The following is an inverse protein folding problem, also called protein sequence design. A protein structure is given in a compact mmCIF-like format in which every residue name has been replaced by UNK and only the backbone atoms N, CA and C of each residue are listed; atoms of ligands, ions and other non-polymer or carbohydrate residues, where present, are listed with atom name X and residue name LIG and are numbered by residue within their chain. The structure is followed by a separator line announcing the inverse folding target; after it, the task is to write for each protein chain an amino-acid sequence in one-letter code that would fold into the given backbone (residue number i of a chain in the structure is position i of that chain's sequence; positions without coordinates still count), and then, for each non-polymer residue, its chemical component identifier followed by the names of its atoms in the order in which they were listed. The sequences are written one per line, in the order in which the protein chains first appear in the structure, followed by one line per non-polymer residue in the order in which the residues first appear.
data_IF_552180184688
#
_entry.id   IF_552180184688
#
_cell.length_a   1.000
_cell.length_b   1.000
_cell.length_c   1.000
_cell.angle_alpha   90.00
_cell.angle_beta   90.00
_cell.angle_gamma   90.00
#
_symmetry.space_group_name_H-M   'P 1'
#
loop_
_entity.id
_entity.type
_entity.pdbx_description
1 polymer ?
#
# COMPACT_ATOMS: atom_id res chain seq x y z
N UNK A 1 -16.89 -28.16 -19.54
CA UNK A 1 -16.02 -26.89 -18.79
C UNK A 1 -15.81 -26.05 -19.85
N UNK A 2 -16.56 -25.01 -19.76
CA UNK A 2 -16.40 -24.06 -20.35
C UNK A 2 -14.78 -23.28 -20.40
N UNK A 3 -14.31 -22.94 -20.99
CA UNK A 3 -12.69 -22.43 -21.03
C UNK A 3 -13.62 -20.77 -20.46
N UNK A 4 -12.38 -20.60 -19.08
CA UNK A 4 -12.25 -18.73 -18.87
C UNK A 4 -12.55 -18.22 -19.94
N UNK A 5 -13.47 -17.23 -19.45
CA UNK A 5 -14.23 -16.24 -20.78
C UNK A 5 -12.70 -15.20 -20.72
N UNK A 6 -11.83 -14.99 -21.65
CA UNK A 6 -10.35 -14.71 -22.48
C UNK A 6 -10.89 -13.25 -22.38
N UNK A 7 -10.49 -12.18 -21.21
CA UNK A 7 -11.07 -10.61 -21.01
C UNK A 7 -10.32 -10.28 -22.32
N UNK A 8 -10.52 -9.31 -22.94
CA UNK A 8 -9.79 -8.51 -24.10
C UNK A 8 -9.32 -7.81 -24.15
N UNK A 9 -7.31 -7.84 -24.42
CA UNK A 9 -6.55 -6.55 -23.55
C UNK A 9 -7.45 -5.09 -23.96
N UNK A 10 -7.32 -4.40 -22.63
CA UNK A 10 -7.85 -2.99 -22.50
C UNK A 10 -7.13 -2.00 -23.75
N UNK A 11 -8.13 -1.36 -24.39
CA UNK A 11 -7.62 -0.09 -25.18
C UNK A 11 -6.83 1.09 -24.30
N UNK A 12 -6.72 0.60 -22.79
CA UNK A 12 -5.87 1.98 -21.79
C UNK A 12 -5.14 0.82 -20.88
N UNK A 13 -4.44 1.37 -20.76
CA UNK A 13 -3.49 0.42 -19.32
C UNK A 13 -4.54 0.74 -18.61
N UNK A 14 -4.87 -0.70 -18.01
CA UNK A 14 -5.07 -0.92 -16.14
C UNK A 14 -4.42 -0.25 -15.22
N UNK A 15 -5.14 -0.27 -14.35
CA UNK A 15 -5.14 0.59 -13.09
C UNK A 15 -3.92 -0.68 -12.94
N UNK A 16 -3.91 -2.01 -12.24
CA UNK A 16 -3.47 -2.88 -11.83
C UNK A 16 -1.57 -2.69 -12.63
N UNK A 17 -1.79 -2.69 -14.15
CA UNK A 17 -0.68 -2.44 -14.67
C UNK A 17 0.17 -1.12 -14.62
N UNK A 18 -0.42 0.02 -14.36
CA UNK A 18 0.10 1.38 -13.61
C UNK A 18 0.77 0.75 -12.69
N UNK A 19 0.18 0.03 -10.88
CA UNK A 19 0.79 0.08 -9.90
C UNK A 19 1.86 -0.94 -10.00
N UNK A 20 1.75 -1.68 -10.93
CA UNK A 20 2.97 -2.99 -10.63
C UNK A 20 3.91 -2.18 -11.58
N UNK A 21 3.82 -1.58 -12.57
CA UNK A 21 4.57 -1.30 -13.32
C UNK A 21 5.43 0.49 -12.81
N UNK A 22 4.97 1.12 -11.89
CA UNK A 22 5.61 1.81 -11.47
C UNK A 22 6.44 1.54 -9.75
N UNK A 23 6.33 0.02 -9.47
CA UNK A 23 6.85 -0.54 -8.54
C UNK A 23 8.32 -1.23 -9.60
N UNK A 24 7.63 -1.55 -10.88
CA UNK A 24 9.39 -2.27 -11.70
C UNK A 24 10.18 -0.85 -11.67
N UNK A 25 9.28 0.24 -12.32
CA UNK A 25 10.23 1.82 -12.78
C UNK A 25 11.08 2.03 -11.15
N UNK A 26 9.99 2.08 -10.39
CA UNK A 26 11.09 2.47 -9.30
C UNK A 26 12.07 1.50 -8.98
N UNK A 27 12.05 0.26 -8.91
CA UNK A 27 13.01 -0.38 -8.65
C UNK A 27 14.43 -0.14 -9.56
N UNK A 28 14.16 0.10 -10.77
CA UNK A 28 15.11 0.62 -11.52
C UNK A 28 16.03 1.90 -11.20
N UNK A 29 15.00 3.49 -10.86
CA UNK A 29 15.33 4.24 -10.59
C UNK A 29 16.08 4.30 -9.10
N UNK A 30 15.96 3.35 -8.13
CA UNK A 30 16.60 3.32 -6.84
C UNK A 30 17.85 2.97 -7.21
N UNK A 31 17.93 1.97 -7.81
CA UNK A 31 19.19 1.25 -8.47
C UNK A 31 20.14 2.15 -8.86
N UNK A 32 19.64 2.79 -10.10
CA UNK A 32 20.79 4.32 -10.81
C UNK A 32 20.91 5.01 -9.56
N UNK A 33 22.04 5.34 -10.25
CA UNK A 33 23.08 6.26 -9.54
C UNK A 33 23.19 7.56 -10.22
N UNK A 34 22.84 7.81 -11.48
CA UNK A 34 22.77 9.06 -12.26
C UNK A 34 21.66 9.43 -11.63
N UNK A 35 22.22 11.11 -10.99
CA UNK A 35 21.47 11.59 -11.08
C UNK A 35 20.38 12.37 -12.41
N UNK A 36 20.82 12.37 -13.36
CA UNK A 36 19.96 12.51 -14.69
C UNK A 36 18.25 12.13 -14.67
N UNK A 37 17.61 13.28 -14.13
CA UNK A 37 16.23 13.32 -14.26
C UNK A 37 15.99 12.31 -13.35
N UNK A 38 16.33 12.25 -12.44
CA UNK A 38 15.82 11.35 -11.29
C UNK A 38 14.49 11.85 -10.71
N UNK A 39 14.65 13.47 -10.08
CA UNK A 39 13.67 14.16 -9.43
C UNK A 39 12.67 14.03 -10.49
N UNK A 40 12.48 14.19 -11.77
CA UNK A 40 11.38 14.30 -13.23
C UNK A 40 10.89 12.83 -13.50
N UNK A 41 11.20 11.96 -13.23
CA UNK A 41 11.31 10.55 -13.18
C UNK A 41 9.90 10.24 -12.17
N UNK A 42 10.75 10.64 -10.61
CA UNK A 42 9.81 10.16 -9.19
C UNK A 42 8.55 10.94 -9.50
N UNK A 43 8.55 12.22 -9.82
CA UNK A 43 7.58 12.82 -10.00
C UNK A 43 6.84 12.81 -10.97
N UNK A 44 6.87 11.95 -12.01
CA UNK A 44 5.74 11.23 -13.30
C UNK A 44 5.34 9.57 -12.42
N UNK A 45 6.03 8.93 -11.62
CA UNK A 45 5.82 8.09 -11.20
C UNK A 45 4.60 8.25 -10.07
N UNK A 46 4.58 9.59 -9.54
CA UNK A 46 3.75 10.33 -8.56
C UNK A 46 2.22 10.67 -9.54
N UNK A 47 2.54 11.09 -10.50
CA UNK A 47 1.53 11.50 -11.30
C UNK A 47 1.11 10.50 -11.87
N UNK A 48 1.26 9.55 -11.86
CA UNK A 48 0.91 8.05 -12.80
C UNK A 48 0.28 7.41 -11.45
N UNK A 49 0.33 7.56 -10.75
CA UNK A 49 -0.44 6.81 -9.19
C UNK A 49 -1.36 7.80 -9.16
N UNK A 50 -1.08 9.06 -8.97
CA UNK A 50 -2.66 10.03 -8.61
C UNK A 50 -3.26 9.60 -9.83
N UNK A 51 -2.63 9.28 -10.70
CA UNK A 51 -4.06 8.86 -12.15
C UNK A 51 -5.22 7.63 -11.94
N UNK A 52 -3.95 6.94 -11.47
CA UNK A 52 -4.55 5.65 -10.78
C UNK A 52 -5.26 5.39 -10.08
N UNK A 53 -5.25 6.38 -8.72
CA UNK A 53 -6.03 6.50 -7.74
C UNK A 53 -7.25 7.11 -7.83
N UNK A 54 -7.10 8.18 -9.03
CA UNK A 54 -8.75 9.23 -9.55
C UNK A 54 -9.16 8.20 -10.72
N UNK A 55 -8.78 7.13 -10.95
CA UNK A 55 -9.50 6.61 -12.44
C UNK A 55 -10.38 5.31 -11.39
N UNK A 56 -9.94 4.66 -10.56
CA UNK A 56 -10.26 4.02 -9.95
C UNK A 56 -9.59 3.39 -8.37
N UNK A 57 -10.25 4.24 -7.36
CA UNK A 57 -9.68 4.22 -6.03
C UNK A 57 -9.56 2.39 -5.67
N UNK A 58 -10.47 1.51 -5.56
CA UNK A 58 -10.81 0.35 -5.16
C UNK A 58 -9.83 -0.72 -5.66
N UNK A 59 -9.76 -0.35 -6.90
CA UNK A 59 -8.39 -1.22 -7.69
C UNK A 59 -6.84 -0.98 -7.04
N UNK A 60 -6.91 0.55 -6.84
CA UNK A 60 -5.52 0.77 -6.73
C UNK A 60 -5.26 0.89 -5.26
N UNK A 61 -6.15 0.49 -4.22
CA UNK A 61 -5.75 0.22 -2.98
C UNK A 61 -6.25 -1.40 -2.85
N UNK A 62 -6.86 -1.90 -4.19
CA UNK A 62 -6.86 -3.67 -3.79
C UNK A 62 -4.99 -3.86 -4.35
N UNK A 63 -4.76 -3.79 -4.87
CA UNK A 63 -3.08 -3.69 -5.59
C UNK A 63 -2.23 -3.77 -4.46
N UNK A 64 -2.28 -2.71 -3.41
CA UNK A 64 -1.46 -2.71 -1.89
C UNK A 64 -2.12 -3.90 -1.42
N UNK A 65 -3.05 -4.59 -1.54
CA UNK A 65 -3.07 -5.79 -0.87
C UNK A 65 -3.04 -7.19 -1.70
N UNK A 66 -3.40 -7.39 -2.52
CA UNK A 66 -3.42 -8.80 -3.42
C UNK A 66 -1.97 -8.94 -4.08
N UNK A 67 -1.36 -7.96 -5.17
CA UNK A 67 -0.13 -8.25 -5.36
C UNK A 67 0.92 -7.70 -4.54
N UNK A 68 1.55 -8.90 -4.07
CA UNK A 68 2.41 -9.06 -3.59
C UNK A 68 3.57 -9.92 -3.69
N UNK A 69 3.80 -10.03 -5.20
CA UNK A 69 4.90 -10.90 -5.66
C UNK A 69 5.81 -10.15 -6.28
N UNK A 70 6.69 -8.85 -5.74
CA UNK A 70 7.37 -8.38 -5.92
C UNK A 70 8.66 -7.57 -4.83
N UNK A 71 9.84 -7.44 -5.30
CA UNK A 71 10.88 -6.83 -4.21
C UNK A 71 10.14 -6.20 -3.34
N UNK A 72 10.49 -6.01 -2.05
CA UNK A 72 9.66 -5.52 -0.88
C UNK A 72 9.54 -3.66 -1.51
N UNK A 73 11.10 -3.25 -1.09
CA UNK A 73 11.16 -2.13 -0.84
C UNK A 73 10.42 -0.70 -2.14
N UNK A 74 10.38 -1.15 -3.22
CA UNK A 74 10.08 -0.54 -4.24
C UNK A 74 7.95 -1.17 -4.26
N UNK A 75 7.78 -2.70 -3.68
CA UNK A 75 6.77 -2.53 -3.42
C UNK A 75 5.90 -1.51 -2.10
N UNK A 76 6.64 -1.73 -1.29
CA UNK A 76 6.14 -1.38 0.26
C UNK A 76 6.56 0.72 -0.33
N UNK A 77 7.07 1.21 -1.26
CA UNK A 77 7.09 2.54 -1.33
C UNK A 77 6.06 3.09 -2.30
N UNK A 78 5.92 1.96 -3.06
CA UNK A 78 4.47 2.05 -4.12
C UNK A 78 3.02 2.20 -2.95
N UNK A 79 2.85 1.20 -2.57
CA UNK A 79 1.94 1.20 -1.73
C UNK A 79 1.52 2.50 -0.68
N UNK A 80 2.31 2.63 0.13
CA UNK A 80 2.54 4.18 1.45
C UNK A 80 2.57 5.53 -0.29
N UNK A 81 2.85 5.47 -1.04
CA UNK A 81 2.17 6.55 -2.35
C UNK A 81 0.59 6.35 -2.24
N UNK A 82 0.73 5.15 -2.85
CA UNK A 82 -1.35 4.65 -2.86
C UNK A 82 -2.33 5.49 -1.87
N UNK A 83 -1.54 5.32 -0.56
CA UNK A 83 -2.42 4.90 0.75
C UNK A 83 -2.48 7.02 0.80
N UNK A 84 -0.99 7.76 0.89
CA UNK A 84 -1.22 8.78 0.84
C UNK A 84 -1.88 9.68 -0.12
N UNK A 85 -1.80 9.10 -1.22
CA UNK A 85 -2.83 10.19 -2.18
C UNK A 85 -3.61 9.94 -2.00
N UNK A 86 -4.50 8.54 -1.73
CA UNK A 86 -6.16 8.36 -1.34
C UNK A 86 -6.43 9.33 -0.17
N UNK A 87 -5.75 9.48 0.83
CA UNK A 87 -5.64 10.19 1.91
C UNK A 87 -5.59 11.98 1.74
N UNK A 88 -4.72 12.16 1.43
CA UNK A 88 -4.77 13.52 0.78
C UNK A 88 -5.73 14.33 -0.18
N UNK A 89 -6.40 13.16 -1.17
CA UNK A 89 -7.26 13.18 -1.83
C UNK A 89 -8.43 13.66 -1.54
N UNK A 90 -8.66 13.04 -0.15
CA UNK A 90 -9.98 13.23 0.61
C UNK A 90 -10.13 14.29 1.28
N UNK A 91 -9.11 14.69 1.83
CA UNK A 91 -8.68 16.13 1.95
C UNK A 91 -8.92 17.73 1.02
N UNK A 92 -8.89 16.99 0.10
CA UNK A 92 -9.36 17.99 -0.64
C UNK A 92 -8.11 19.02 -1.26
N UNK A 93 -6.52 18.59 -1.19
CA UNK A 93 -5.82 19.30 -1.73
C UNK A 93 -5.77 18.73 -3.12
N UNK A 94 -5.24 20.14 -3.82
CA UNK A 94 -4.78 19.90 -5.61
C UNK A 94 -3.80 18.57 -5.66
N UNK A 95 -3.50 18.32 -7.02
CA UNK A 95 -3.17 17.54 -7.21
C UNK A 95 -0.84 17.99 -7.32
N UNK A 96 -1.21 19.10 -7.21
CA UNK A 96 0.12 19.66 -7.41
C UNK A 96 0.59 19.44 -5.88
N UNK A 97 -0.47 19.69 -5.04
CA UNK A 97 -0.17 19.66 -3.49
C UNK A 97 0.30 18.50 -2.85
N UNK A 98 -0.34 17.55 -3.62
CA UNK A 98 -0.04 16.32 -3.01
C UNK A 98 1.21 15.38 -3.66
N UNK A 99 1.42 15.80 -4.94
CA UNK A 99 2.58 15.14 -5.59
C UNK A 99 3.75 15.05 -5.24
N UNK A 100 4.40 16.33 -4.36
CA UNK A 100 5.45 15.80 -3.81
C UNK A 100 5.86 15.24 -2.00
N UNK A 101 4.58 15.05 -1.65
CA UNK A 101 4.20 14.06 -0.92
C UNK A 101 4.37 12.76 -1.17
N UNK A 102 3.68 12.54 -2.18
CA UNK A 102 3.88 10.81 -3.08
C UNK A 102 5.30 10.71 -3.38
N UNK A 103 6.08 11.61 -3.68
CA UNK A 103 7.31 11.54 -4.33
C UNK A 103 8.28 11.27 -2.86
N UNK A 104 7.88 11.94 -1.87
CA UNK A 104 8.27 11.10 -0.95
C UNK A 104 8.19 9.90 -0.16
N UNK A 105 6.93 9.73 -0.10
CA UNK A 105 6.28 8.26 0.21
C UNK A 105 7.11 7.39 -0.82
N UNK A 106 7.83 7.30 -2.51
CA UNK A 106 8.15 6.70 -3.17
C UNK A 106 9.52 6.45 -2.77
N UNK A 107 10.10 7.11 -2.05
CA UNK A 107 11.82 7.63 -1.78
C UNK A 107 12.17 7.37 -0.27
N UNK A 108 11.32 7.89 0.67
CA UNK A 108 11.82 7.86 2.34
C UNK A 108 12.79 6.94 2.46
N UNK A 109 12.38 5.66 1.90
CA UNK A 109 13.48 4.66 2.67
C UNK A 109 14.50 4.44 2.04
N UNK A 110 14.94 5.50 0.53
CA UNK A 110 16.38 4.99 -0.19
C UNK A 110 17.50 4.68 0.55
N UNK A 111 17.50 5.57 1.90
CA UNK A 111 18.96 5.05 2.59
C UNK A 111 18.95 3.96 3.10
N UNK A 112 18.26 3.20 3.33
CA UNK A 112 17.95 1.74 3.78
C UNK A 112 17.41 0.30 2.82
N UNK A 113 17.46 1.13 1.45
CA UNK A 113 16.75 -0.40 0.43
C UNK A 113 17.38 -1.54 0.89
N UNK A 114 19.00 -1.66 0.80
CA UNK A 114 19.66 -3.00 0.93
C UNK A 114 18.93 -3.49 2.41
N UNK A 115 18.60 -2.55 3.73
CA UNK A 115 18.25 -3.15 4.88
C UNK A 115 17.08 -3.75 4.47
N UNK A 116 16.14 -3.28 3.77
CA UNK A 116 14.63 -3.67 3.66
C UNK A 116 14.35 -4.40 3.31
N UNK A 117 14.99 -5.02 2.06
CA UNK A 117 15.69 -6.38 1.47
C UNK A 117 16.26 -7.45 2.52
N UNK A 118 17.10 -6.86 3.24
CA UNK A 118 17.57 -7.99 4.15
C UNK A 118 16.02 -8.64 5.21
N UNK A 119 15.39 -7.42 5.44
CA UNK A 119 14.53 -7.71 6.93
C UNK A 119 13.20 -8.10 6.45
N UNK A 120 13.22 -8.17 4.89
CA UNK A 120 11.99 -9.03 4.07
C UNK A 120 12.15 -10.46 4.60
N UNK A 121 13.89 -10.84 4.43
CA UNK A 121 13.89 -12.15 4.30
C UNK A 121 14.46 -12.86 5.99
N UNK A 122 14.48 -11.94 6.71
CA UNK A 122 14.94 -12.43 7.78
C UNK A 122 14.62 -13.02 8.79
N UNK A 123 15.06 -14.10 9.53
CA UNK A 123 13.69 -14.49 10.53
C UNK A 123 14.36 -14.16 11.90
N UNK A 124 14.19 -13.01 12.89
CA UNK A 124 13.79 -12.88 14.23
C UNK A 124 14.43 -11.17 14.09
N UNK A 125 14.34 -10.45 15.59
CA UNK A 125 14.27 -9.49 15.59
C UNK A 125 15.91 -8.39 15.26
N UNK A 126 15.54 -7.48 15.28
CA UNK A 126 16.90 -6.54 14.30
C UNK A 126 17.90 -6.29 15.14
N UNK A 127 19.25 -6.80 15.02
CA UNK A 127 20.62 -6.68 15.17
C UNK A 127 20.65 -5.00 15.56
N UNK A 128 21.84 -4.72 16.63
CA UNK A 128 21.72 -3.64 16.92
C UNK A 128 22.62 -2.76 15.83
N UNK A 129 23.25 -2.92 15.10
CA UNK A 129 23.37 -2.07 13.82
C UNK A 129 22.34 -1.91 12.74
N UNK A 130 21.55 -3.18 12.30
CA UNK A 130 20.57 -2.75 11.66
C UNK A 130 19.15 -1.49 12.40
N UNK A 131 19.07 -1.93 13.85
CA UNK A 131 18.53 -0.62 14.53
C UNK A 131 19.16 0.79 13.86
N UNK A 132 20.40 1.03 14.38
CA UNK A 132 21.13 2.26 14.13
C UNK A 132 20.95 2.69 12.92
N UNK A 133 21.00 1.87 11.20
CA UNK A 133 20.42 1.73 10.42
C UNK A 133 19.50 2.34 10.20
N UNK A 134 18.07 2.00 10.66
CA UNK A 134 16.99 2.08 10.34
C UNK A 134 16.77 3.65 11.32
N UNK A 135 17.50 4.06 12.63
CA UNK A 135 17.10 5.24 13.28
C UNK A 135 18.04 6.45 12.29
N UNK A 136 18.90 6.04 11.09
CA UNK A 136 19.56 6.87 10.94
C UNK A 136 19.01 7.21 9.02
N UNK A 137 18.15 6.49 9.01
CA UNK A 137 17.77 5.99 7.04
C UNK A 137 17.28 7.52 6.86
N UNK A 138 16.24 8.18 7.87
CA UNK A 138 15.88 9.50 7.40
C UNK A 138 16.69 10.73 6.73
N UNK A 139 17.70 10.87 7.85
CA UNK A 139 18.98 11.51 7.32
C UNK A 139 19.02 10.79 5.76
N UNK A 140 19.64 9.94 6.18
CA UNK A 140 20.56 9.17 4.53
C UNK A 140 19.72 9.17 3.70
N UNK A 141 18.17 9.23 3.49
CA UNK A 141 17.92 9.18 2.57
C UNK A 141 17.53 10.66 2.07
N UNK A 142 17.72 11.77 2.68
CA UNK A 142 16.85 13.10 2.54
C UNK A 142 18.43 13.66 1.92
N UNK A 143 19.66 12.88 2.21
CA UNK A 143 21.11 13.17 2.18
C UNK A 143 21.34 13.08 0.65
N UNK A 144 20.81 11.28 0.13
CA UNK A 144 20.94 10.86 -0.81
C UNK A 144 19.83 11.45 -1.97
N UNK A 145 18.74 11.54 -1.68
CA UNK A 145 17.97 12.64 -2.43
C UNK A 145 18.50 13.91 -2.54
N UNK A 146 19.13 14.68 -2.20
CA UNK A 146 19.82 16.08 -2.42
C UNK A 146 20.96 15.88 -3.34
N UNK A 147 22.16 14.79 -2.95
CA UNK A 147 23.01 14.68 -3.79
C UNK A 147 22.55 13.97 -5.21
N UNK A 148 21.21 13.88 -5.67
CA UNK A 148 20.46 13.11 -6.90
C UNK A 148 19.38 14.48 -7.59
N UNK A 149 20.04 15.77 -6.74
CA UNK A 149 19.41 17.05 -7.26
C UNK A 149 18.12 17.15 -6.91
N UNK A 150 17.43 16.62 -6.11
CA UNK A 150 16.29 16.89 -5.25
C UNK A 150 16.55 17.84 -4.49
N UNK A 151 15.40 19.02 -4.69
CA UNK A 151 15.30 20.32 -4.40
C UNK A 151 13.87 20.92 -3.74
N UNK A 152 12.95 20.01 -3.89
CA UNK A 152 11.36 20.18 -3.16
C UNK A 152 11.56 19.93 -1.76
N UNK A 153 11.66 20.72 -1.24
CA UNK A 153 11.35 21.15 0.40
C UNK A 153 10.33 20.24 0.79
N UNK A 154 8.84 19.96 0.28
CA UNK A 154 7.89 19.60 1.21
C UNK A 154 8.48 17.69 0.77
N UNK A 155 9.15 17.68 -0.25
CA UNK A 155 8.98 16.34 -0.19
C UNK A 155 10.63 15.83 0.99
N UNK A 156 11.63 16.79 0.59
CA UNK A 156 13.21 16.24 1.33
C UNK A 156 12.37 16.05 3.16
N UNK A 157 11.26 17.45 3.61
CA UNK A 157 11.05 17.42 4.48
C UNK A 157 10.14 16.42 5.41
N UNK A 158 9.14 16.00 4.39
CA UNK A 158 8.63 14.57 4.57
C UNK A 158 9.00 13.29 4.80
N UNK A 159 10.30 13.15 3.97
CA UNK A 159 11.33 11.85 3.91
C UNK A 159 12.23 12.13 5.29
N UNK A 160 12.45 13.49 6.23
CA UNK A 160 13.49 13.40 6.91
C UNK A 160 12.43 13.27 8.29
N UNK A 161 11.08 13.53 8.48
CA UNK A 161 10.18 14.03 9.40
C UNK A 161 9.02 12.54 9.27
N UNK A 162 9.47 11.52 8.64
CA UNK A 162 8.33 10.68 8.64
C UNK A 162 8.53 9.57 10.24
N UNK A 163 9.49 9.41 10.27
CA UNK A 163 9.28 8.55 12.11
C UNK A 163 9.31 9.59 13.51
N UNK A 164 8.97 10.83 13.28
CA UNK A 164 8.91 11.58 14.11
C UNK A 164 7.99 11.59 14.19
N UNK A 165 7.56 11.79 15.93
CA UNK A 165 6.12 11.79 16.47
C UNK A 165 5.76 12.64 17.31
N UNK A 166 4.53 13.38 17.39
CA UNK A 166 4.29 14.65 18.04
C UNK A 166 4.75 15.00 19.28
N UNK A 167 4.99 13.95 20.51
CA UNK A 167 5.13 13.72 21.43
C UNK A 167 6.98 13.53 21.61
N UNK A 168 7.69 14.08 20.64
CA UNK A 168 9.11 13.85 20.46
C UNK A 168 9.38 12.81 21.20
N UNK A 169 9.21 11.68 20.84
CA UNK A 169 9.86 10.28 20.97
C UNK A 169 10.28 9.88 19.83
N UNK A 170 9.75 10.06 18.76
CA UNK A 170 10.65 9.81 16.91
C UNK A 170 11.96 10.30 17.26
N UNK A 171 12.06 9.85 15.70
CA UNK A 171 13.34 10.39 15.24
C UNK A 171 13.53 11.18 13.64
N UNK A 172 14.67 11.60 13.69
CA UNK A 172 15.92 11.86 13.73
C UNK A 172 15.89 12.88 15.10
N UNK A 173 14.85 13.58 14.14
CA UNK A 173 15.25 15.18 15.56
C UNK A 173 14.44 15.41 16.46
N UNK A 174 13.35 14.11 17.04
CA UNK A 174 12.74 14.28 18.45
C UNK A 174 12.00 15.82 18.06
N UNK A 175 11.51 16.05 16.86
CA UNK A 175 10.21 17.22 16.49
C UNK A 175 9.07 17.14 17.56
N UNK A 176 8.27 18.28 17.76
CA UNK A 176 7.21 17.88 18.20
C UNK A 176 6.12 19.08 18.51
N UNK A 177 4.82 18.37 18.62
CA UNK A 177 3.58 19.16 18.22
C UNK A 177 3.65 19.39 16.50
N UNK A 178 3.58 20.96 16.51
CA UNK A 178 3.27 21.70 15.46
C UNK A 178 4.60 21.78 14.54
N UNK A 179 5.94 21.22 14.81
CA UNK A 179 7.39 21.14 13.96
C UNK A 179 7.01 20.38 13.47
N UNK A 180 6.55 19.32 13.22
CA UNK A 180 6.15 18.43 12.87
C UNK A 180 4.97 18.43 11.24
N UNK A 181 5.24 18.37 10.00
CA UNK A 181 4.50 18.29 8.84
C UNK A 181 3.28 17.53 9.18
N UNK A 182 2.46 18.17 8.51
CA UNK A 182 0.97 17.03 8.89
C UNK A 182 1.62 16.85 7.56
N UNK A 183 1.74 16.21 6.57
CA UNK A 183 1.84 15.39 5.47
C UNK A 183 2.71 14.26 5.88
N UNK A 184 3.70 14.76 6.70
CA UNK A 184 4.79 13.72 7.44
C UNK A 184 4.26 12.79 8.28
N UNK A 185 3.53 13.33 8.82
CA UNK A 185 2.46 12.49 9.65
C UNK A 185 1.62 11.61 9.14
N UNK A 186 0.92 12.20 8.39
CA UNK A 186 0.67 10.64 7.05
C UNK A 186 1.17 10.00 6.64
N UNK A 187 2.39 10.50 6.47
CA UNK A 187 3.20 9.22 5.75
C UNK A 187 3.84 8.50 6.64
N UNK A 188 4.16 8.85 7.22
CA UNK A 188 4.74 7.84 9.03
C UNK A 188 3.51 6.73 9.61
N UNK A 189 2.17 7.66 9.24
CA UNK A 189 0.89 6.56 9.76
C UNK A 189 0.79 5.54 8.40
N UNK A 190 0.95 5.65 7.33
CA UNK A 190 0.69 5.03 5.84
C UNK A 190 1.82 4.08 6.17
N UNK A 191 3.28 3.95 6.12
CA UNK A 191 4.14 3.62 6.56
C UNK A 191 4.16 2.36 7.32
N UNK A 192 4.09 2.56 8.41
CA UNK A 192 3.72 1.79 9.60
C UNK A 192 2.61 0.97 9.11
N UNK A 193 1.21 1.24 8.65
CA UNK A 193 0.17 0.35 8.03
C UNK A 193 0.58 -0.25 6.69
N UNK A 194 1.19 0.14 6.27
CA UNK A 194 1.82 -0.34 4.60
C UNK A 194 2.82 -1.87 5.37
N UNK A 195 3.57 -1.35 6.30
CA UNK A 195 4.56 -2.57 6.61
C UNK A 195 3.97 -3.52 7.65
N UNK A 196 2.83 -3.23 8.38
CA UNK A 196 1.75 -4.18 9.37
C UNK A 196 1.30 -5.44 7.99
N UNK A 197 0.86 -5.05 6.54
CA UNK A 197 0.31 -5.48 5.96
C UNK A 197 0.63 -6.34 5.15
N UNK A 198 2.59 -5.93 4.64
CA UNK A 198 3.63 -6.97 4.41
C UNK A 198 3.33 -8.00 5.03
N UNK A 199 3.97 -8.98 4.75
CA UNK A 199 4.24 -10.25 5.04
C UNK A 199 5.85 -9.91 4.96
N UNK A 200 6.42 -11.21 6.62
CA UNK A 200 7.98 -10.91 6.54
C UNK A 200 8.30 -12.65 6.75
N UNK A 201 9.20 -12.59 6.65
CA UNK A 201 9.93 -14.40 6.94
C UNK A 201 9.71 -14.42 8.28
N UNK A 202 9.25 -13.97 8.77
CA UNK A 202 9.08 -14.24 10.81
C UNK A 202 7.92 -13.86 11.05
N UNK A 203 7.04 -13.31 10.06
CA UNK A 203 5.36 -12.69 10.33
C UNK A 203 4.83 -12.67 9.12
N UNK A 204 3.53 -13.25 9.55
CA UNK A 204 2.83 -13.49 8.62
C UNK A 204 1.55 -12.05 8.64
N UNK A 205 1.41 -11.70 6.99
CA UNK A 205 0.67 -10.48 7.46
C UNK A 205 -0.27 -10.42 8.50
N UNK A 206 -0.61 -8.73 8.43
CA UNK A 206 -1.80 -8.66 10.00
C UNK A 206 -2.54 -8.36 9.12
N UNK A 207 -3.54 -8.99 9.53
CA UNK A 207 -5.75 -8.78 9.05
C UNK A 207 -5.36 -6.96 8.63
N UNK A 208 -6.44 -6.68 7.89
CA UNK A 208 -6.48 -5.38 7.94
C UNK A 208 -6.89 -4.34 8.89
N UNK A 209 -7.74 -4.85 9.52
CA UNK A 209 -8.50 -4.37 11.09
C UNK A 209 -7.47 -4.24 12.12
N UNK A 210 -6.43 -5.47 11.69
CA UNK A 210 -5.36 -5.26 13.08
C UNK A 210 -4.41 -4.08 12.89
N UNK A 211 -4.36 -4.08 11.55
CA UNK A 211 -3.02 -3.41 10.83
C UNK A 211 -3.47 -1.98 11.41
N UNK A 212 -5.09 -1.72 10.88
CA UNK A 212 -5.42 -0.11 11.09
C UNK A 212 -5.39 -0.10 13.01
N UNK A 213 -6.19 -0.75 13.48
CA UNK A 213 -5.66 -0.51 14.87
C UNK A 213 -4.72 -0.37 15.49
N UNK A 214 -3.77 -1.07 15.55
CA UNK A 214 -2.31 -1.02 15.65
C UNK A 214 -1.65 0.19 14.97
N UNK A 215 -1.86 0.94 13.86
CA UNK A 215 -1.25 2.32 13.73
C UNK A 215 -1.90 3.51 14.46
N UNK A 216 -3.52 3.21 14.66
CA UNK A 216 -3.94 3.88 15.25
C UNK A 216 -3.85 3.73 17.08
N UNK A 217 -3.17 2.65 17.46
CA UNK A 217 -2.96 2.86 18.70
C UNK A 217 -2.67 3.59 19.70
N UNK A 218 -3.54 3.94 20.90
CA UNK A 218 -3.10 4.96 22.09
C UNK A 218 -1.76 5.04 22.72
N UNK A 219 -1.36 3.42 22.73
CA UNK A 219 0.57 3.58 22.75
C UNK A 219 1.37 4.13 22.07
N UNK A 220 0.88 4.65 21.30
CA UNK A 220 1.45 5.68 19.82
C UNK A 220 1.39 7.11 20.83
N UNK A 221 0.80 6.96 21.82
CA UNK A 221 0.34 8.58 22.74
C UNK A 221 1.36 9.41 22.52
N UNK A 222 -0.04 10.19 21.28
CA UNK A 222 0.44 11.67 21.26
C UNK A 222 -0.06 11.74 19.16
N UNK A 223 -1.50 11.01 19.12
CA UNK A 223 -1.51 10.93 17.93
C UNK A 223 -2.77 11.61 17.27
N UNK A 224 -2.69 12.34 16.44
CA UNK A 224 -3.55 13.60 15.73
C UNK A 224 -4.60 12.51 15.49
N UNK A 225 -5.97 12.57 16.63
CA UNK A 225 -7.15 12.15 15.96
C UNK A 225 -7.95 12.70 14.74
N UNK A 226 -7.28 13.87 14.43
CA UNK A 226 -8.00 14.17 12.93
C UNK A 226 -7.17 13.33 11.78
N UNK A 227 -5.67 12.79 11.96
CA UNK A 227 -5.17 11.95 11.21
C UNK A 227 -5.93 10.43 11.14
N UNK A 228 -6.09 10.22 12.40
CA UNK A 228 -6.94 8.54 12.47
C UNK A 228 -8.13 8.51 11.79
N UNK A 229 -9.07 9.28 12.02
CA UNK A 229 -9.88 9.82 11.29
C UNK A 229 -10.22 9.99 10.00
N UNK A 230 -9.19 10.32 9.57
CA UNK A 230 -8.98 10.86 8.04
C UNK A 230 -8.77 9.12 7.42
N UNK A 231 -7.47 8.64 8.14
CA UNK A 231 -7.11 7.75 7.44
C UNK A 231 -8.30 6.40 8.05
N UNK A 232 -8.67 5.92 8.63
CA UNK A 232 -10.37 5.46 8.52
C UNK A 232 -11.28 5.65 7.71
N UNK A 233 -11.48 6.93 7.16
CA UNK A 233 -12.35 6.88 6.56
C UNK A 233 -12.23 6.97 5.19
N UNK A 234 -10.60 7.05 4.85
CA UNK A 234 -9.70 6.57 3.62
C UNK A 234 -9.81 5.54 3.07
N UNK A 235 -9.85 4.76 4.27
CA UNK A 235 -9.62 2.89 3.84
C UNK A 235 -10.56 2.48 4.14
N UNK A 236 -11.40 3.08 5.41
CA UNK A 236 -12.66 1.65 5.41
C UNK A 236 -12.10 1.11 6.60
N UNK A 237 -13.38 0.02 7.59
CA UNK A 237 -12.49 -1.24 8.32
C UNK A 237 -12.27 -2.01 7.13
N UNK A 238 -12.78 -2.18 6.11
CA UNK A 238 -12.44 -3.51 5.20
C UNK A 238 -12.45 -2.77 3.37
N UNK A 239 -10.82 -2.47 3.94
CA UNK A 239 -10.80 -1.96 2.12
C UNK A 239 -10.61 -2.80 0.99
N UNK A 240 -11.06 -2.26 0.05
CA UNK A 240 -10.74 -2.74 -1.46
C UNK A 240 -9.52 -3.67 -1.43
N UNK A 241 -9.50 -5.43 -1.53
CA UNK A 241 -8.61 -6.05 -1.94
C UNK A 241 -8.34 -6.84 -0.24
N UNK A 242 -9.72 -6.70 0.84
CA UNK A 242 -9.55 -7.35 2.35
C UNK A 242 -9.76 -9.19 1.30
N UNK A 243 -9.28 -9.46 2.44
CA UNK A 243 -10.16 -11.24 1.98
C UNK A 243 -10.92 -11.24 3.31
N UNK A 244 -12.18 -11.56 3.29
CA UNK A 244 -13.35 -11.72 4.03
C UNK A 244 -14.24 -12.87 3.99
N UNK A 245 -14.31 -13.27 5.45
CA UNK A 245 -15.57 -14.66 5.44
C UNK A 245 -17.29 -13.91 5.67
N UNK A 246 -18.00 -13.69 5.11
CA UNK A 246 -19.27 -13.63 5.65
C UNK A 246 -19.82 -15.06 6.27
N UNK A 247 -20.95 -14.29 7.16
CA UNK A 247 -21.89 -14.97 8.22
C UNK A 247 -22.37 -16.45 7.45
N UNK A 248 -22.54 -16.11 6.08
CA UNK A 248 -23.41 -17.64 5.30
C UNK A 248 -21.94 -18.75 5.11
N UNK A 249 -20.16 -18.33 5.85
CA UNK A 249 -19.63 -19.07 5.48
C UNK A 249 -18.56 -18.65 4.23
N UNK A 250 -18.98 -18.10 3.16
CA UNK A 250 -18.36 -17.93 1.86
C UNK A 250 -17.48 -16.73 2.44
N UNK A 251 -16.26 -16.56 1.37
CA UNK A 251 -15.27 -16.38 1.57
C UNK A 251 -15.34 -15.25 0.35
N UNK A 252 -14.89 -14.54 0.36
CA UNK A 252 -14.28 -13.58 -1.04
C UNK A 252 -13.74 -11.94 -0.80
N UNK A 253 -13.46 -11.44 -1.94
CA UNK A 253 -13.01 -10.07 -1.83
C UNK A 253 -13.64 -8.80 -1.76
N UNK A 254 -13.52 -8.22 -0.33
CA UNK A 254 -13.53 -6.81 -0.54
C UNK A 254 -13.51 -6.35 -1.81
N UNK A 255 -15.04 -5.77 -2.76
CA UNK A 255 -14.67 -5.05 -3.92
C UNK A 255 -14.52 -3.62 -4.14
N UNK A 256 -15.61 -3.07 -2.94
CA UNK A 256 -15.93 -1.79 -2.77
C UNK A 256 -16.49 -1.40 -1.30
N UNK A 257 -16.46 -0.38 -0.96
CA UNK A 257 -17.28 0.01 0.29
C UNK A 257 -18.21 0.18 -0.10
N UNK A 258 -19.50 -0.41 0.93
CA UNK A 258 -21.29 -0.16 0.59
C UNK A 258 -22.04 0.90 1.34
N UNK A 259 -22.97 0.59 1.90
CA UNK A 259 -23.73 1.67 2.09
C UNK A 259 -23.25 2.18 3.50
N UNK A 260 -23.15 1.42 4.55
CA UNK A 260 -22.25 1.21 5.97
C UNK A 260 -20.94 0.98 5.68
N UNK A 261 -20.02 1.19 6.49
CA UNK A 261 -18.58 1.43 7.12
C UNK A 261 -18.61 -0.30 7.30
N UNK A 262 -19.16 -0.84 8.25
CA UNK A 262 -18.92 -2.22 7.91
C UNK A 262 -19.73 -3.27 7.11
N UNK A 263 -20.16 -2.77 6.06
CA UNK A 263 -21.18 -3.20 4.76
C UNK A 263 -20.60 -2.98 3.52
N UNK A 264 -19.18 -3.77 3.04
CA UNK A 264 -18.68 -3.73 2.20
C UNK A 264 -19.30 -4.52 0.89
N UNK A 265 -18.93 -4.47 0.18
CA UNK A 265 -19.59 -5.29 -1.15
C UNK A 265 -18.41 -5.87 -1.36
N UNK A 266 -18.74 -7.24 -1.22
CA UNK A 266 -17.77 -8.33 -0.92
C UNK A 266 -18.37 -9.32 -2.76
N UNK A 267 -17.05 -9.47 -3.22
CA UNK A 267 -16.87 -10.62 -4.28
C UNK A 267 -16.25 -12.20 -4.18
N UNK A 268 -17.96 -12.52 -3.49
CA UNK A 268 -17.72 -14.06 -3.24
C UNK A 268 -17.27 -15.04 -3.75
N UNK A 269 -16.39 -15.85 -4.09
CA UNK A 269 -15.48 -16.86 -4.29
C UNK A 269 -15.29 -17.93 -4.16
N UNK A 270 -15.98 -18.64 -2.90
CA UNK A 270 -15.16 -19.63 -2.26
C UNK A 270 -16.25 -19.92 -1.17
N UNK A 271 -16.53 -20.92 -0.97
CA UNK A 271 -17.79 -21.58 0.11
C UNK A 271 -16.80 -21.60 1.39
N UNK A 272 -17.51 -22.67 2.82
CA UNK A 272 -17.10 -22.79 3.71
C UNK A 272 -15.91 -23.99 3.82
N UNK A 273 -15.89 -24.54 2.82
CA UNK A 273 -14.76 -25.32 2.84
C UNK A 273 -13.20 -25.06 2.22
N UNK A 274 -13.69 -23.89 1.18
CA UNK A 274 -12.56 -23.22 0.37
C UNK A 274 -12.39 -23.75 -0.69
N UNK A 275 -13.98 -24.40 -1.37
CA UNK A 275 -13.95 -24.67 -2.66
C UNK A 275 -14.85 -23.50 -3.45
N UNK A 276 -14.18 -23.56 -4.48
CA UNK A 276 -14.58 -22.29 -5.75
C UNK A 276 -15.95 -22.32 -6.00
N UNK A 277 -17.03 -21.31 -5.91
CA UNK A 277 -18.68 -21.15 -5.74
C UNK A 277 -18.87 -21.46 -7.12
N UNK A 278 -19.45 -22.82 -7.85
CA UNK A 278 -20.31 -22.89 -8.87
C UNK A 278 -20.94 -21.50 -9.57
N UNK A 279 -21.34 -20.38 -8.37
CA UNK A 279 -21.63 -18.96 -9.12
C UNK A 279 -20.92 -18.12 -8.05
N UNK A 280 -19.75 -17.56 -8.48
CA UNK A 280 -18.78 -16.19 -8.26
C UNK A 280 -19.73 -15.02 -8.19
N UNK A 281 -20.31 -14.30 -7.10
CA UNK A 281 -20.57 -13.02 -7.42
C UNK A 281 -20.68 -12.18 -6.49
N UNK A 282 -21.29 -10.85 -6.35
CA UNK A 282 -21.36 -9.48 -5.85
C UNK A 282 -22.42 -10.21 -4.35
N UNK A 283 -21.77 -9.92 -3.08
CA UNK A 283 -22.70 -10.08 -2.35
C UNK A 283 -22.66 -8.77 -1.04
N UNK A 284 -24.00 -8.28 -0.87
CA UNK A 284 -23.90 -6.72 0.32
C UNK A 284 -23.50 -7.77 1.54
N UNK A 285 -22.48 -7.43 2.21
CA UNK A 285 -22.53 -7.25 3.60
C UNK A 285 -23.50 -6.98 4.45
N UNK A 286 -25.02 -7.25 4.77
CA UNK A 286 -25.84 -6.67 5.52
C UNK A 286 -26.39 -7.66 6.28
N UNK A 287 -27.40 -7.43 7.17
CA UNK A 287 -28.71 -8.40 7.72
C UNK A 287 -29.71 -8.79 6.72
N UNK A 288 -29.82 -9.88 6.84
CA UNK A 288 -29.95 -10.62 8.31
C UNK A 288 -28.66 -11.74 7.91
N UNK A 289 -28.46 -11.86 6.69
CA UNK A 289 -27.25 -12.80 6.64
C UNK A 289 -26.13 -12.94 6.15
N UNK A 290 -25.85 -11.32 6.00
CA UNK A 290 -24.60 -11.00 4.74
C UNK A 290 -23.13 -10.17 5.88
N UNK A 291 -23.24 -10.06 7.62
CA UNK A 291 -22.23 -9.22 8.15
C UNK A 291 -20.78 -10.33 7.46
N UNK A 292 -19.68 -8.89 8.05
CA UNK A 292 -18.17 -9.85 8.41
C UNK A 292 -17.93 -10.88 9.03
N UNK A 293 -17.77 -12.04 8.99
CA UNK A 293 -17.77 -12.78 10.29
C UNK A 293 -16.19 -12.73 10.73
N UNK A 294 -15.25 -12.82 9.79
CA UNK A 294 -13.88 -12.59 10.22
C UNK A 294 -13.12 -12.40 8.72
N UNK A 295 -11.95 -11.30 9.13
CA UNK A 295 -10.58 -10.94 7.91
C UNK A 295 -9.83 -12.25 7.87
N UNK A 296 -9.75 -12.74 6.69
CA UNK A 296 -8.92 -13.55 6.18
C UNK A 296 -7.46 -13.57 5.84
N UNK A 297 -6.47 -14.23 6.48
CA UNK A 297 -4.99 -13.82 6.01
C UNK A 297 -5.12 -14.53 4.06
N UNK A 298 -4.64 -13.62 3.05
CA UNK A 298 -4.31 -13.81 1.77
C UNK A 298 -3.53 -15.26 1.26
N UNK A 299 -3.02 -15.54 2.25
CA UNK A 299 -1.90 -16.76 2.45
C UNK A 299 -2.64 -17.78 2.42
N UNK A 300 -3.40 -17.93 2.72
CA UNK A 300 -4.37 -19.13 2.58
C UNK A 300 -5.05 -19.62 0.99
N UNK A 301 -5.20 -18.60 0.20
CA UNK A 301 -5.79 -18.38 -0.71
C UNK A 301 -4.78 -18.94 -2.02
N UNK A 302 -5.40 -19.58 -3.06
CA UNK A 302 -4.28 -19.47 -5.10
C UNK A 302 -4.81 -17.79 -4.94
N UNK A 303 -4.11 -17.43 -5.71
CA UNK A 303 -3.70 -16.57 -6.00
C UNK A 303 -5.09 -15.99 -7.30
N UNK A 304 -6.02 -14.90 -6.78
CA UNK A 304 -7.31 -14.28 -7.18
C UNK A 304 -6.68 -13.48 -8.10
N UNK A 305 -7.28 -13.36 -9.66
CA UNK A 305 -6.73 -12.93 -10.54
C UNK A 305 -7.65 -11.88 -10.49
N UNK A 306 -7.19 -10.40 -10.24
CA UNK A 306 -7.65 -9.72 -10.17
C UNK A 306 -8.97 -8.67 -10.93
N UNK A 307 -8.50 -9.09 -12.38
CA UNK A 307 -9.35 -9.07 -13.43
C UNK A 307 -11.61 -9.81 -13.03
N UNK A 308 -10.88 -10.64 -12.15
CA UNK A 308 -11.94 -11.71 -11.64
C UNK A 308 -12.85 -10.75 -10.84
N UNK A 309 -12.04 -9.86 -10.37
CA UNK A 309 -13.19 -8.93 -9.72
C UNK A 309 -13.54 -7.79 -10.11
N UNK A 310 -12.22 -6.70 -10.81
CA UNK A 310 -12.44 -5.67 -11.11
C UNK A 310 -12.58 -5.47 -12.69
N UNK A 311 -12.70 -6.45 -13.60
CA UNK A 311 -12.22 -6.41 -15.28
C UNK A 311 -11.06 -6.10 -15.58
N UNK A 312 -11.45 -4.89 -16.77
CA UNK A 312 -10.61 -4.34 -17.22
C UNK A 312 -9.62 -3.23 -16.47
N UNK A 313 -10.40 -2.75 -15.67
CA UNK A 313 -9.07 -1.90 -14.73
C UNK A 313 -8.48 -2.37 -13.91
N UNK A 314 -8.35 -3.69 -13.29
CA UNK A 314 -7.09 -4.85 -13.07
C UNK A 314 -6.72 -6.06 -13.96
N UNK A 315 -6.70 -5.92 -15.21
CA UNK A 315 -6.56 -6.80 -15.95
C UNK A 315 -4.97 -6.63 -16.34
N UNK A 316 -4.20 -7.44 -15.78
CA UNK A 316 -2.52 -8.11 -16.13
C UNK A 316 -2.62 -8.83 -17.32
N UNK A 317 -1.46 -8.17 -18.16
CA UNK A 317 -1.31 -9.29 -19.11
C UNK A 317 -1.15 -10.72 -18.64
N UNK A 318 -0.92 -11.60 -19.50
CA UNK A 318 -0.41 -13.11 -19.22
C UNK A 318 0.95 -13.17 -18.65
N UNK A 319 1.63 -13.52 -17.71
CA UNK A 319 2.80 -13.39 -17.58
C UNK A 319 3.64 -14.19 -18.82
N UNK A 320 4.20 -13.84 -20.05
CA UNK A 320 5.45 -14.78 -21.02
C UNK A 320 5.59 -15.84 -20.02
N UNK A 321 5.59 -17.15 -20.15
CA UNK A 321 6.35 -18.34 -19.11
C UNK A 321 7.41 -18.06 -19.84
N UNK A 322 8.61 -18.20 -18.19
CA UNK A 322 9.86 -17.75 -18.45
C UNK A 322 10.21 -19.33 -19.35
N UNK A 323 10.84 -19.22 -20.69
CA UNK A 323 11.31 -20.05 -21.46
C UNK A 323 12.38 -20.78 -20.55
N UNK A 324 11.87 -22.09 -19.86
CA UNK A 324 13.47 -22.67 -18.88
C UNK A 324 14.03 -22.76 -20.10
N UNK A 325 15.36 -21.90 -19.97
CA UNK A 325 16.68 -22.24 -20.60
C UNK A 325 16.98 -23.22 -20.01
N UNK A 326 17.16 -24.41 -20.89
CA UNK A 326 18.11 -26.03 -20.49
C UNK A 326 19.42 -25.78 -20.46
#
# INVERSE_FOLDING_TARGET
MNPPAQTKPPKRTSIAQVILGARARLADLLMDRDPQYFQSEIIMLAAQIQSACTRNRNVALAMTLLAQDTPYAPRHAVDVGVVVELALKRLGQTESERRPVIAAALTMNIGMQTLQEQLDQQSGPLTTEQRQIMQQHPLASRDELRARGVSDTVWLNCVLQHHETPDGRGYPGKLRGDQLRFEARLLGLADRYCALLSKRAWRSAKSVDSALAQSISPLSAGVDDKLDRLFMETLGFYPPGSVVQLYSGEIGVVKRPGSHELTPVVQALYDADMKPLAEPGERTSGPPDGGIMSVFETQFLDPIPPVDIWGEDAYLPDATPQQDTQ
#
